data_IF_351401671780
#
_entry.id   IF_351401671780
#
_cell.length_a   1.000
_cell.length_b   1.000
_cell.length_c   1.000
_cell.angle_alpha   90.00
_cell.angle_beta   90.00
_cell.angle_gamma   90.00
#
_symmetry.space_group_name_H-M   'P 1'
#
loop_
_entity.id
_entity.type
_entity.pdbx_description
1 polymer ?
#
# COMPACT_ATOMS: atom_id res chain seq x y z
N UNK A 1 -45.04 11.75 -3.09
CA UNK A 1 -43.69 11.35 -3.76
C UNK A 1 -42.88 10.67 -3.04
N UNK A 2 -43.04 9.25 -2.58
CA UNK A 2 -42.09 8.86 -1.74
C UNK A 2 -40.73 8.79 -2.56
N UNK A 3 -40.12 9.91 -1.19
CA UNK A 3 -38.82 9.25 -1.77
C UNK A 3 -38.57 7.63 -1.77
N UNK A 4 -37.99 7.09 -2.54
CA UNK A 4 -36.93 5.70 -3.00
C UNK A 4 -36.00 5.56 -2.15
N UNK A 5 -35.74 5.50 -1.10
CA UNK A 5 -34.21 5.59 -0.77
C UNK A 5 -33.53 5.27 -1.48
N UNK A 6 -32.43 5.23 -2.40
CA UNK A 6 -31.70 4.37 -3.02
C UNK A 6 -31.48 3.68 -2.21
N UNK A 7 -31.33 2.31 -2.42
CA UNK A 7 -30.23 1.36 -1.65
C UNK A 7 -29.02 1.87 -1.47
N UNK A 8 -28.47 1.35 -0.71
CA UNK A 8 -27.08 1.93 -0.04
C UNK A 8 -25.93 0.80 -0.52
N UNK A 9 -24.86 0.99 -1.05
CA UNK A 9 -24.17 0.24 -2.23
C UNK A 9 -23.28 -1.00 -0.62
N UNK A 10 -22.60 -1.48 -1.15
CA UNK A 10 -22.28 -2.45 0.03
C UNK A 10 -20.92 -1.77 0.71
N UNK A 11 -20.02 -0.89 0.42
CA UNK A 11 -19.32 0.22 1.08
C UNK A 11 -20.01 0.62 2.27
N UNK A 12 -21.04 1.72 1.94
CA UNK A 12 -21.73 2.17 2.67
C UNK A 12 -22.51 1.31 3.88
N UNK A 13 -22.41 -0.15 2.97
CA UNK A 13 -23.53 -0.91 4.43
C UNK A 13 -21.90 -1.57 5.42
N UNK A 14 -20.88 -1.35 4.82
CA UNK A 14 -19.34 -1.91 5.89
C UNK A 14 -19.75 -0.38 6.63
N UNK A 15 -19.42 1.10 5.99
CA UNK A 15 -19.21 1.89 7.07
C UNK A 15 -20.76 2.14 8.03
N UNK A 16 -22.08 2.12 7.59
CA UNK A 16 -23.03 2.40 8.48
C UNK A 16 -22.62 0.67 9.69
N UNK A 17 -22.28 -0.51 9.23
CA UNK A 17 -21.98 -1.05 10.32
C UNK A 17 -20.96 -0.76 11.36
N UNK A 18 -20.09 -0.32 10.69
CA UNK A 18 -18.53 0.29 11.65
C UNK A 18 -19.27 1.51 12.51
N UNK A 19 -19.91 2.30 11.76
CA UNK A 19 -20.08 3.27 12.84
C UNK A 19 -21.72 2.69 14.24
N UNK A 20 -22.31 2.09 13.87
CA UNK A 20 -23.42 1.11 14.72
C UNK A 20 -22.35 0.59 15.57
N UNK A 21 -21.39 -0.31 15.63
CA UNK A 21 -20.85 -1.18 16.42
C UNK A 21 -19.75 -0.09 16.85
N UNK A 22 -19.46 1.16 16.78
CA UNK A 22 -18.70 1.70 17.26
C UNK A 22 -16.75 1.71 17.10
N UNK A 23 -16.49 1.01 15.97
CA UNK A 23 -15.42 0.40 15.39
C UNK A 23 -15.20 1.79 14.73
N UNK A 24 -15.91 2.72 14.27
CA UNK A 24 -15.51 3.75 13.16
C UNK A 24 -16.37 5.14 14.24
N UNK A 25 -16.00 6.03 14.65
CA UNK A 25 -16.69 7.50 14.93
C UNK A 25 -16.55 8.69 14.02
N UNK A 26 -15.74 8.51 12.88
CA UNK A 26 -15.50 9.34 11.62
C UNK A 26 -15.11 8.64 10.58
N UNK A 27 -15.38 8.79 10.28
CA UNK A 27 -15.08 8.56 8.25
C UNK A 27 -14.11 8.89 8.18
N UNK A 28 -12.99 8.17 7.65
CA UNK A 28 -11.36 9.35 6.79
C UNK A 28 -11.11 8.24 5.89
N UNK A 29 -11.10 8.25 4.76
CA UNK A 29 -11.25 7.92 3.49
C UNK A 29 -9.54 9.20 2.88
N UNK A 30 -8.75 7.88 1.65
CA UNK A 30 -7.88 8.76 1.45
C UNK A 30 -7.67 8.81 -0.43
N UNK A 31 -7.30 9.24 -1.28
CA UNK A 31 -6.56 8.88 -2.55
C UNK A 31 -5.07 9.06 -2.29
N UNK A 32 -4.11 7.91 -2.72
CA UNK A 32 -2.91 7.50 -2.70
C UNK A 32 -2.09 7.62 -3.72
N UNK A 33 -2.06 8.30 -4.61
CA UNK A 33 -1.73 7.81 -5.80
C UNK A 33 -0.22 8.35 -5.90
N UNK A 34 0.92 6.96 -6.77
CA UNK A 34 2.22 7.25 -6.51
C UNK A 34 2.47 8.74 -8.11
N UNK A 35 3.41 9.21 -7.18
CA UNK A 35 4.02 10.53 -8.36
C UNK A 35 4.90 9.79 -9.47
N UNK A 36 4.59 9.05 -10.55
CA UNK A 36 4.87 8.62 -11.10
C UNK A 36 4.44 8.26 -12.48
N UNK A 37 3.40 9.29 -12.93
CA UNK A 37 2.46 9.24 -13.78
C UNK A 37 1.49 10.32 -13.91
N UNK A 38 0.70 10.91 -15.01
CA UNK A 38 -0.51 11.34 -15.17
C UNK A 38 -1.92 10.37 -14.93
N UNK A 39 -2.74 11.07 -14.19
CA UNK A 39 -3.95 10.24 -13.61
C UNK A 39 -4.74 10.00 -15.28
N UNK A 40 -5.69 8.69 -14.70
CA UNK A 40 -6.76 8.25 -15.99
C UNK A 40 -7.69 8.21 -15.55
N UNK A 41 -9.11 7.26 -16.11
CA UNK A 41 -10.30 7.67 -15.23
C UNK A 41 -10.72 6.74 -14.16
N UNK A 42 -9.43 5.31 -14.15
CA UNK A 42 -9.94 4.68 -13.15
C UNK A 42 -9.69 5.00 -11.85
N UNK A 43 -8.48 6.24 -12.10
CA UNK A 43 -7.93 7.49 -10.49
C UNK A 43 -9.23 8.49 -10.19
N UNK A 44 -9.87 9.12 -11.55
CA UNK A 44 -10.99 9.93 -11.23
C UNK A 44 -12.05 9.28 -10.73
N UNK A 45 -12.38 7.56 -11.08
CA UNK A 45 -13.28 6.72 -9.92
C UNK A 45 -12.96 6.92 -8.91
N UNK A 46 -12.05 6.41 -8.61
CA UNK A 46 -10.95 6.08 -7.30
C UNK A 46 -11.23 7.31 -6.13
N UNK A 47 -11.43 8.87 -6.56
CA UNK A 47 -11.30 10.06 -6.24
C UNK A 47 -12.59 9.88 -6.02
N UNK A 48 -13.46 9.64 -6.77
CA UNK A 48 -15.01 10.34 -6.28
C UNK A 48 -15.53 9.53 -5.58
N UNK A 49 -14.97 8.37 -5.57
CA UNK A 49 -15.43 7.32 -4.86
C UNK A 49 -15.10 7.47 -3.08
N UNK A 50 -13.90 7.85 -3.01
CA UNK A 50 -13.63 7.47 -1.22
C UNK A 50 -13.62 9.15 -0.83
N UNK A 51 -13.72 10.56 -1.60
CA UNK A 51 -14.11 11.95 -1.31
C UNK A 51 -15.36 11.82 -1.38
N UNK A 52 -16.36 11.31 -2.15
CA UNK A 52 -17.98 10.91 -2.11
C UNK A 52 -18.07 10.70 -0.75
N UNK A 53 -17.69 9.46 -0.17
CA UNK A 53 -18.10 8.70 1.05
C UNK A 53 -17.66 9.85 2.34
N UNK A 54 -16.62 10.33 2.20
CA UNK A 54 -15.88 11.44 3.64
C UNK A 54 -16.73 12.06 3.55
N UNK A 55 -17.75 13.08 2.80
CA UNK A 55 -19.00 13.95 2.50
C UNK A 55 -20.00 13.59 2.92
N UNK A 56 -20.63 11.89 2.48
CA UNK A 56 -21.59 11.81 2.41
C UNK A 56 -21.61 11.69 4.55
N UNK A 57 -20.77 11.35 4.65
CA UNK A 57 -20.37 11.02 6.18
C UNK A 57 -19.91 11.86 6.78
N UNK A 58 -19.91 13.13 6.14
CA UNK A 58 -19.12 14.18 7.39
C UNK A 58 -17.87 13.89 7.60
N UNK A 59 -17.21 13.04 6.99
CA UNK A 59 -15.99 12.18 7.50
C UNK A 59 -14.78 13.24 6.82
N UNK A 60 -13.70 12.97 6.48
CA UNK A 60 -12.61 13.31 6.42
C UNK A 60 -11.67 12.25 4.47
N UNK A 61 -11.36 13.11 3.94
CA UNK A 61 -10.80 13.08 2.68
C UNK A 61 -9.50 13.29 2.60
N UNK A 62 -8.67 12.29 2.54
CA UNK A 62 -6.82 12.92 2.92
C UNK A 62 -6.18 12.52 1.21
N UNK A 63 -5.44 13.49 1.23
CA UNK A 63 -4.44 13.27 0.03
C UNK A 63 -3.25 13.20 0.62
N UNK A 64 -3.09 11.75 -0.20
CA UNK A 64 -1.00 11.09 0.65
C UNK A 64 -0.82 11.31 -0.89
N UNK A 65 0.82 11.08 -1.31
CA UNK A 65 1.67 10.81 -2.12
C UNK A 65 2.18 9.52 -1.90
N UNK A 66 2.58 8.41 -2.70
CA UNK A 66 3.00 7.16 -2.03
C UNK A 66 4.00 7.46 -2.76
N UNK A 67 4.87 8.25 -2.38
CA UNK A 67 6.18 8.32 -2.90
C UNK A 67 7.71 7.85 -2.44
N UNK A 68 7.02 5.96 -1.80
CA UNK A 68 8.10 4.89 -1.82
C UNK A 68 9.24 4.33 -2.58
N UNK A 69 8.79 4.45 -3.72
CA UNK A 69 9.74 4.62 -4.87
C UNK A 69 10.83 5.30 -5.75
N UNK A 70 12.00 5.82 -5.47
CA UNK A 70 12.77 7.05 -5.74
C UNK A 70 13.14 6.79 -7.59
N UNK A 71 12.69 5.47 -7.31
CA UNK A 71 13.26 5.35 -9.05
C UNK A 71 12.61 6.28 -10.66
N UNK A 72 11.04 7.01 -9.66
CA UNK A 72 10.31 7.08 -11.15
C UNK A 72 9.23 8.14 -10.53
N UNK A 73 9.77 8.98 -9.40
CA UNK A 73 9.10 9.92 -8.76
C UNK A 73 9.10 11.01 -9.04
N UNK A 74 8.72 12.41 -9.95
CA UNK A 74 8.87 13.50 -10.34
C UNK A 74 7.70 14.21 -9.86
N UNK A 75 8.40 15.63 -9.23
CA UNK A 75 7.69 17.04 -9.03
C UNK A 75 6.47 17.32 -9.65
N UNK A 76 6.73 17.37 -11.08
CA UNK A 76 6.20 17.97 -12.21
C UNK A 76 4.69 16.58 -11.80
N UNK A 77 4.64 15.11 -11.66
CA UNK A 77 3.57 14.53 -11.60
C UNK A 77 2.72 15.34 -10.24
N UNK A 78 3.60 14.98 -9.03
CA UNK A 78 2.47 16.11 -7.96
C UNK A 78 1.95 17.05 -7.87
N UNK A 79 2.37 18.02 -8.91
CA UNK A 79 1.23 18.95 -9.19
C UNK A 79 0.34 19.14 -10.42
N UNK A 80 0.50 18.17 -11.22
CA UNK A 80 -0.53 17.19 -12.25
C UNK A 80 -2.09 16.61 -11.54
N UNK A 81 -1.50 15.86 -10.52
CA UNK A 81 -2.40 15.18 -10.12
C UNK A 81 -2.80 15.85 -8.60
N UNK A 82 -2.51 16.69 -7.86
CA UNK A 82 -3.16 17.68 -7.48
C UNK A 82 -4.13 18.79 -8.40
N UNK A 83 -4.08 19.04 -9.38
CA UNK A 83 -4.36 19.57 -10.22
C UNK A 83 -5.46 19.18 -10.66
N UNK A 84 -5.67 17.73 -11.14
CA UNK A 84 -6.45 16.78 -11.45
C UNK A 84 -7.46 16.24 -10.61
N UNK A 85 -7.37 16.48 -9.29
CA UNK A 85 -8.28 16.55 -7.79
C UNK A 85 -9.01 17.04 -7.76
N UNK A 86 -8.34 18.79 -8.02
CA UNK A 86 -9.45 19.86 -7.99
C UNK A 86 -10.33 20.31 -9.02
N UNK A 87 -9.88 19.87 -10.08
CA UNK A 87 -10.77 19.80 -11.18
C UNK A 87 -12.31 18.97 -11.31
N UNK A 88 -11.56 17.63 -10.64
CA UNK A 88 -12.49 16.85 -10.47
C UNK A 88 -13.66 17.07 -8.81
N UNK A 89 -13.72 18.23 -8.97
CA UNK A 89 -14.21 18.99 -7.31
C UNK A 89 -14.08 18.36 -6.15
N UNK A 90 -13.07 17.60 -6.23
CA UNK A 90 -12.69 16.78 -4.25
C UNK A 90 -11.70 17.87 -3.69
N UNK A 91 -11.54 17.90 -2.68
CA UNK A 91 -11.24 18.91 -1.77
C UNK A 91 -10.89 18.04 -0.71
N UNK A 92 -9.50 17.82 -0.49
CA UNK A 92 -9.04 17.00 0.61
C UNK A 92 -9.12 17.73 1.94
N UNK A 93 -8.49 16.94 3.05
CA UNK A 93 -8.51 18.22 4.58
C UNK A 93 -6.80 18.29 4.68
N UNK A 94 -6.56 18.94 5.18
CA UNK A 94 -5.84 19.64 5.98
C UNK A 94 -4.63 19.60 4.31
N UNK A 95 -2.86 19.38 4.91
CA UNK A 95 -1.73 19.25 4.05
C UNK A 95 -2.12 18.14 3.25
N UNK A 96 -1.28 18.34 2.33
CA UNK A 96 -0.90 17.08 1.46
C UNK A 96 -0.06 16.38 1.97
N UNK A 97 -0.39 15.06 2.47
CA UNK A 97 0.88 14.01 2.72
C UNK A 97 2.13 13.03 2.20
N UNK A 98 2.73 12.88 2.18
CA UNK A 98 3.35 12.18 1.85
C UNK A 98 3.92 10.83 2.32
N UNK A 99 4.41 9.68 1.85
CA UNK A 99 5.01 8.65 2.42
C UNK A 99 6.27 8.75 3.17
N UNK A 100 6.89 9.19 2.57
CA UNK A 100 8.39 9.53 2.87
C UNK A 100 8.64 10.58 4.31
N UNK A 101 7.42 10.94 4.32
CA UNK A 101 7.33 11.72 5.90
C UNK A 101 7.34 10.23 7.35
N UNK A 102 7.11 9.35 6.61
CA UNK A 102 6.36 7.98 7.58
C UNK A 102 7.80 7.14 7.66
N UNK A 103 9.14 7.82 6.96
CA UNK A 103 9.77 6.61 6.58
C UNK A 103 10.67 6.33 8.33
N UNK A 104 10.76 7.48 9.09
CA UNK A 104 11.35 6.80 10.30
C UNK A 104 10.49 5.98 11.37
N UNK A 105 9.19 5.67 11.10
CA UNK A 105 8.28 5.08 11.58
C UNK A 105 8.08 3.78 11.05
N UNK A 106 7.98 3.69 10.12
CA UNK A 106 8.09 2.34 8.81
C UNK A 106 9.30 1.66 9.42
N UNK A 107 10.59 2.40 9.37
CA UNK A 107 11.97 1.93 9.73
C UNK A 107 11.36 1.26 11.27
N UNK A 108 11.09 2.19 12.32
CA UNK A 108 10.71 1.34 13.74
C UNK A 108 9.86 0.27 13.50
N UNK A 109 8.84 0.13 12.79
CA UNK A 109 7.89 -0.97 13.00
C UNK A 109 8.39 -2.23 12.06
N UNK A 110 10.04 -2.01 11.25
CA UNK A 110 10.53 -2.95 10.79
C UNK A 110 11.54 -3.33 11.82
N UNK A 111 11.91 -2.87 12.64
CA UNK A 111 12.39 -3.06 14.06
C UNK A 111 11.98 -4.04 14.49
N UNK A 112 10.54 -3.55 15.35
CA UNK A 112 9.58 -4.43 15.65
C UNK A 112 9.70 -5.43 15.45
N UNK A 113 9.48 -5.57 14.25
CA UNK A 113 8.97 -6.61 13.64
C UNK A 113 10.25 -7.87 13.83
N UNK A 114 11.12 -7.59 13.69
CA UNK A 114 12.27 -8.23 13.85
C UNK A 114 12.92 -9.03 15.37
N UNK A 115 12.52 -7.56 16.15
CA UNK A 115 12.30 -7.84 17.31
C UNK A 115 11.11 -9.20 17.99
N UNK A 116 10.13 -8.74 17.63
CA UNK A 116 9.05 -10.21 17.69
C UNK A 116 9.55 -11.37 16.93
N UNK A 117 10.83 -11.53 16.29
CA UNK A 117 11.10 -12.55 15.44
C UNK A 117 10.21 -13.12 13.84
N UNK A 118 9.10 -11.98 13.73
CA UNK A 118 8.38 -11.87 12.30
C UNK A 118 9.09 -11.06 11.56
N UNK A 119 10.31 -10.61 11.39
CA UNK A 119 11.06 -10.54 9.90
C UNK A 119 12.44 -11.09 10.16
N UNK A 120 13.14 -11.13 8.83
CA UNK A 120 14.84 -11.56 8.85
C UNK A 120 15.20 -11.04 8.10
N UNK A 121 16.71 -10.77 7.82
CA UNK A 121 17.79 -10.12 6.65
C UNK A 121 18.12 -11.70 6.01
N UNK A 122 17.76 -10.90 4.81
CA UNK A 122 17.74 -12.27 3.66
C UNK A 122 18.78 -12.40 1.95
N UNK A 123 19.98 -12.65 2.13
CA UNK A 123 20.75 -12.65 1.09
C UNK A 123 20.54 -13.37 -0.21
N UNK A 124 19.52 -13.54 -0.77
CA UNK A 124 18.73 -14.12 -1.69
C UNK A 124 18.85 -13.16 -2.87
N UNK A 125 19.28 -13.17 -3.98
CA UNK A 125 18.49 -12.52 -4.88
C UNK A 125 17.27 -12.35 -4.79
N UNK A 126 16.72 -11.37 -5.62
CA UNK A 126 15.00 -10.98 -6.23
C UNK A 126 15.12 -12.75 -7.10
N UNK A 127 16.02 -13.06 -7.92
CA UNK A 127 15.61 -14.37 -8.78
C UNK A 127 15.89 -15.53 -8.21
N UNK A 128 16.44 -15.79 -6.73
CA UNK A 128 16.59 -16.77 -5.85
C UNK A 128 15.06 -16.72 -4.83
N UNK A 129 14.53 -15.80 -4.41
CA UNK A 129 13.71 -15.67 -3.76
C UNK A 129 12.47 -15.78 -4.62
N UNK A 130 12.08 -15.44 -6.11
CA UNK A 130 11.23 -16.23 -6.82
C UNK A 130 10.71 -17.54 -6.72
N UNK A 131 12.38 -17.98 -7.40
CA UNK A 131 12.25 -19.49 -6.73
C UNK A 131 11.64 -20.03 -6.17
N UNK A 132 12.19 -19.72 -4.84
CA UNK A 132 12.04 -20.18 -3.56
C UNK A 132 10.40 -20.12 -3.21
N UNK A 133 9.71 -18.62 -3.74
CA UNK A 133 9.10 -18.79 -2.73
C UNK A 133 7.93 -20.14 -3.72
N UNK A 134 7.97 -20.13 -4.78
CA UNK A 134 7.16 -21.27 -5.71
C UNK A 134 6.35 -20.91 -6.38
N UNK A 135 5.36 -21.85 -6.44
CA UNK A 135 3.93 -21.49 -7.96
C UNK A 135 2.94 -21.19 -6.99
N UNK A 136 1.72 -20.68 -7.65
CA UNK A 136 0.46 -21.26 -7.19
C UNK A 136 -0.37 -22.48 -6.90
N UNK A 137 0.80 -23.88 -6.96
CA UNK A 137 0.17 -25.13 -7.19
C UNK A 137 1.51 -25.90 -6.80
N UNK A 138 2.50 -25.15 -6.37
CA UNK A 138 3.67 -25.72 -5.30
C UNK A 138 3.82 -24.62 -4.21
N UNK A 139 4.30 -24.93 -2.97
CA UNK A 139 4.49 -24.57 -1.96
C UNK A 139 5.80 -24.00 -1.90
N UNK A 140 6.14 -22.61 -1.20
CA UNK A 140 7.65 -22.64 -1.17
C UNK A 140 7.99 -23.09 -0.17
N UNK A 141 9.80 -22.79 -0.51
CA UNK A 141 10.80 -23.14 0.08
C UNK A 141 11.67 -22.11 1.30
N UNK A 142 11.73 -22.18 2.76
CA UNK A 142 11.91 -21.87 3.52
C UNK A 142 13.19 -21.46 2.94
N UNK A 143 13.85 -19.76 3.06
CA UNK A 143 15.27 -19.57 3.12
C UNK A 143 16.49 -19.73 3.99
N UNK A 144 17.60 -20.19 3.61
CA UNK A 144 18.68 -20.94 4.38
C UNK A 144 18.83 -19.77 5.88
N UNK A 145 18.50 -18.11 5.25
CA UNK A 145 18.81 -17.13 5.86
C UNK A 145 17.52 -16.97 6.88
N UNK A 146 16.40 -17.46 6.73
CA UNK A 146 14.94 -17.50 7.74
C UNK A 146 15.40 -17.42 9.00
N UNK A 147 16.01 -18.04 9.32
CA UNK A 147 16.28 -18.77 11.47
C UNK A 147 17.56 -18.01 11.59
N UNK A 148 17.95 -16.66 10.92
CA UNK A 148 18.82 -16.04 11.63
C UNK A 148 18.86 -15.48 13.03
N UNK A 149 19.29 -15.78 14.19
CA UNK A 149 18.77 -14.46 15.47
C UNK A 149 18.53 -13.19 15.34
N UNK A 150 17.97 -12.93 16.15
CA UNK A 150 16.94 -11.97 16.52
C UNK A 150 17.98 -10.40 16.32
N UNK A 151 19.15 -10.82 17.22
CA UNK A 151 20.33 -10.30 17.31
C UNK A 151 21.38 -10.01 15.99
N UNK A 152 21.31 -10.95 14.79
CA UNK A 152 22.44 -10.85 13.66
C UNK A 152 21.21 -10.35 13.31
N UNK A 153 20.00 -10.15 12.71
CA UNK A 153 18.95 -9.38 11.91
C UNK A 153 19.07 -8.06 12.21
N UNK A 154 18.87 -7.94 13.70
CA UNK A 154 19.40 -6.39 13.78
C UNK A 154 20.03 -5.86 13.26
N UNK A 155 21.41 -6.31 13.29
CA UNK A 155 22.53 -5.84 13.48
C UNK A 155 22.69 -5.19 11.37
N UNK A 156 22.25 -6.49 10.47
CA UNK A 156 22.37 -6.26 9.48
C UNK A 156 21.18 -5.59 8.84
N UNK A 157 20.16 -5.52 9.58
CA UNK A 157 18.73 -4.38 8.89
C UNK A 157 19.98 -3.04 9.02
N UNK A 158 20.52 -2.84 10.34
CA UNK A 158 20.58 -1.59 10.80
C UNK A 158 22.03 -1.10 9.55
N UNK A 159 23.05 -1.92 9.64
CA UNK A 159 24.31 -1.78 8.33
C UNK A 159 23.75 -1.79 6.83
N UNK A 160 22.43 -2.39 6.50
CA UNK A 160 21.68 -1.84 5.23
C UNK A 160 21.06 -0.58 5.73
N UNK A 161 20.78 -0.01 6.17
CA UNK A 161 20.50 1.42 6.80
C UNK A 161 21.77 2.82 6.59
N UNK A 162 22.95 1.99 6.93
CA UNK A 162 24.33 2.38 6.87
C UNK A 162 24.92 2.56 5.23
N UNK A 163 24.15 1.84 4.68
CA UNK A 163 24.88 1.87 2.96
C UNK A 163 26.04 0.93 2.74
N UNK A 164 25.91 0.10 3.87
CA UNK A 164 27.23 -0.98 4.13
C UNK A 164 26.82 -1.97 2.77
N UNK A 165 25.80 -1.84 2.18
CA UNK A 165 25.72 -3.36 1.43
C UNK A 165 25.36 -2.56 -0.14
N UNK A 166 25.50 -3.84 -1.24
CA UNK A 166 25.41 -3.29 -2.68
C UNK A 166 23.88 -3.45 -3.10
N UNK A 167 23.18 -2.36 -3.82
CA UNK A 167 21.96 -2.68 -4.34
C UNK A 167 21.61 -4.21 -4.79
N UNK A 168 20.33 -4.76 -4.35
CA UNK A 168 19.73 -6.27 -4.60
C UNK A 168 20.65 -7.37 -3.97
N UNK A 169 21.64 -7.10 -2.81
CA UNK A 169 22.32 -8.34 -1.86
C UNK A 169 21.87 -8.20 -0.91
N UNK A 170 20.63 -7.76 -0.45
CA UNK A 170 19.92 -7.46 0.54
C UNK A 170 18.61 -6.87 1.11
N UNK A 171 17.73 -7.63 1.48
CA UNK A 171 16.21 -7.44 1.89
C UNK A 171 16.06 -8.07 2.84
N UNK A 172 15.10 -7.07 3.66
CA UNK A 172 14.28 -7.43 5.19
C UNK A 172 12.88 -7.94 4.55
N UNK A 173 12.62 -9.29 4.65
CA UNK A 173 11.59 -10.03 4.72
C UNK A 173 10.83 -10.44 5.80
N UNK A 174 9.11 -10.07 5.62
CA UNK A 174 8.57 -10.69 6.78
C UNK A 174 8.52 -12.30 6.93
N UNK A 175 8.20 -13.00 7.94
CA UNK A 175 8.24 -14.12 8.33
C UNK A 175 7.22 -14.60 8.78
N UNK A 176 6.43 -15.09 7.91
CA UNK A 176 5.10 -15.43 7.73
C UNK A 176 4.62 -16.89 7.57
N UNK A 177 4.34 -17.57 6.12
CA UNK A 177 4.32 -18.88 5.61
C UNK A 177 4.24 -18.98 4.10
N UNK A 178 5.48 -20.07 4.42
CA UNK A 178 6.25 -20.30 2.53
C UNK A 178 5.10 -21.46 2.25
N UNK A 179 4.33 -21.71 2.45
CA UNK A 179 2.97 -23.10 2.45
C UNK A 179 1.93 -22.24 2.30
N UNK A 180 1.83 -21.16 2.36
CA UNK A 180 0.56 -19.98 1.60
C UNK A 180 -0.18 -20.23 0.77
N UNK A 181 -1.47 -20.65 0.84
CA UNK A 181 -1.97 -20.85 -1.06
C UNK A 181 -1.56 -19.64 -1.41
N UNK A 182 -1.80 -18.26 -0.23
CA UNK A 182 -1.78 -16.82 -0.91
C UNK A 182 -0.17 -16.81 -1.06
N UNK A 183 0.58 -16.36 -2.59
CA UNK A 183 1.78 -16.45 -2.62
C UNK A 183 2.11 -14.66 -1.72
N UNK A 184 1.35 -13.87 -2.06
CA UNK A 184 1.87 -12.52 -1.13
C UNK A 184 2.38 -12.62 0.58
N UNK A 185 1.78 -13.66 1.31
CA UNK A 185 2.23 -14.70 2.46
C UNK A 185 3.19 -15.36 2.47
N UNK A 186 4.19 -15.65 1.09
CA UNK A 186 4.74 -16.14 1.35
C UNK A 186 6.42 -15.58 1.66
N UNK A 187 6.84 -15.00 2.89
CA UNK A 187 7.46 -14.76 3.27
C UNK A 187 8.01 -13.05 2.38
N UNK A 188 7.19 -11.83 2.21
CA UNK A 188 7.37 -11.12 1.06
C UNK A 188 8.15 -10.26 1.72
N UNK A 189 9.09 -9.45 0.78
CA UNK A 189 10.40 -8.65 0.79
C UNK A 189 9.36 -7.60 1.34
N UNK A 190 9.74 -6.92 2.40
CA UNK A 190 9.44 -5.57 3.10
C UNK A 190 10.40 -4.27 3.00
N UNK A 191 11.31 -4.75 3.12
CA UNK A 191 12.32 -3.47 2.50
C UNK A 191 13.65 -4.17 1.78
N UNK A 192 14.04 -3.00 0.76
CA UNK A 192 15.16 -3.55 -0.33
C UNK A 192 16.26 -1.89 0.35
N UNK A 193 17.82 -2.61 -0.61
CA UNK A 193 18.63 -1.73 -0.63
C UNK A 193 18.40 -0.94 -2.01
N UNK A 194 18.79 0.15 -2.26
CA UNK A 194 18.38 1.14 -2.91
C UNK A 194 19.51 2.13 -3.15
N UNK A 195 20.60 2.51 -3.68
CA UNK A 195 21.50 3.87 -3.60
C UNK A 195 21.48 5.08 -4.37
N UNK A 196 19.82 5.28 -4.49
CA UNK A 196 19.05 6.65 -5.03
C UNK A 196 18.74 7.64 -4.40
N UNK A 197 18.65 8.99 -4.84
CA UNK A 197 18.31 10.13 -4.81
C UNK A 197 16.72 10.34 -4.32
N UNK A 198 15.84 10.46 -3.13
CA UNK A 198 14.81 10.22 -3.06
C UNK A 198 14.64 11.88 -3.41
N UNK A 199 13.82 12.52 -4.02
CA UNK A 199 12.67 13.61 -4.64
C UNK A 199 12.70 14.63 -3.80
N UNK A 200 12.19 14.07 -2.24
CA UNK A 200 12.12 14.88 -0.72
C UNK A 200 13.20 14.85 -0.21
N UNK A 201 13.35 13.36 0.53
CA UNK A 201 14.41 12.99 1.35
C UNK A 201 15.73 13.34 1.00
N UNK A 202 16.19 13.55 -0.46
CA UNK A 202 17.63 13.26 -0.84
C UNK A 202 18.37 11.68 -0.58
N UNK A 203 19.54 11.95 -0.13
CA UNK A 203 20.50 10.88 0.22
C UNK A 203 20.54 10.13 1.71
N UNK A 204 19.63 10.82 2.48
CA UNK A 204 18.80 10.62 3.71
C UNK A 204 18.88 8.55 4.16
N UNK A 205 18.23 8.16 2.44
CA UNK A 205 17.94 6.73 3.19
C UNK A 205 18.36 6.28 1.45
N UNK A 206 18.97 4.93 2.06
CA UNK A 206 19.23 3.65 1.25
C UNK A 206 18.95 2.52 1.07
N UNK A 207 17.96 2.42 2.37
CA UNK A 207 16.82 1.61 1.79
C UNK A 207 15.76 1.53 2.04
N UNK A 208 14.19 1.40 1.26
CA UNK A 208 13.43 1.54 0.85
C UNK A 208 12.33 0.24 1.73
N UNK A 209 11.22 1.10 2.13
CA UNK A 209 9.97 0.03 2.21
C UNK A 209 9.43 -0.26 1.28
N UNK A 210 8.95 -1.68 0.66
CA UNK A 210 7.94 -2.33 -0.14
C UNK A 210 6.24 -1.25 -0.07
N UNK A 211 5.67 -1.08 -1.19
CA UNK A 211 4.36 -0.91 -1.04
C UNK A 211 3.81 -1.68 -0.17
N UNK A 212 3.55 -3.12 0.00
CA UNK A 212 2.65 -3.65 0.91
C UNK A 212 2.84 -3.40 2.41
N UNK A 213 4.11 -3.15 2.55
CA UNK A 213 4.61 -2.90 4.07
C UNK A 213 4.31 -1.64 4.09
N UNK A 214 4.74 -0.60 3.69
CA UNK A 214 4.19 1.28 3.72
C UNK A 214 2.60 1.54 4.14
N UNK A 215 2.26 1.12 2.76
CA UNK A 215 0.99 1.08 2.68
C UNK A 215 -0.09 1.25 3.73
N UNK A 216 -0.04 -0.07 4.61
CA UNK A 216 -0.90 0.07 5.79
C UNK A 216 -0.23 1.00 6.79
N UNK A 217 0.99 0.99 7.47
CA UNK A 217 1.50 1.58 8.21
C UNK A 217 1.09 3.22 7.69
N UNK A 218 1.13 3.87 6.91
CA UNK A 218 0.39 4.87 6.37
C UNK A 218 -1.16 5.06 6.75
N UNK A 219 -1.68 3.87 6.48
CA UNK A 219 -3.29 3.93 6.92
C UNK A 219 -3.02 4.21 8.14
N UNK A 220 -2.54 3.49 8.87
CA UNK A 220 -2.94 2.96 10.48
C UNK A 220 -2.34 4.46 11.35
N UNK A 221 -0.89 5.30 10.72
CA UNK A 221 -0.64 6.80 10.91
C UNK A 221 -1.72 7.77 10.92
N UNK A 222 -2.25 7.75 9.72
CA UNK A 222 -3.27 8.58 9.51
C UNK A 222 -4.24 8.92 9.98
N UNK A 223 -4.36 7.48 10.64
CA UNK A 223 -6.44 7.30 11.52
C UNK A 223 -7.11 7.08 10.41
N UNK A 224 -6.60 6.40 9.14
CA UNK A 224 -7.51 5.87 8.25
C UNK A 224 -8.55 5.18 8.39
N UNK A 225 -9.62 5.01 8.27
CA UNK A 225 -10.66 4.06 8.62
C UNK A 225 -10.79 3.19 7.44
N UNK A 226 -11.15 3.43 6.23
CA UNK A 226 -11.87 2.48 5.58
C UNK A 226 -10.85 2.79 3.88
N UNK A 227 -9.81 1.66 4.18
CA UNK A 227 -8.56 1.83 2.94
C UNK A 227 -9.38 1.02 1.35
N UNK A 228 -9.81 2.24 0.82
CA UNK A 228 -10.61 1.63 -0.12
C UNK A 228 -9.47 1.85 -1.33
N UNK A 229 -9.68 0.53 -1.98
CA UNK A 229 -8.88 -0.08 -3.38
C UNK A 229 -9.45 -1.05 -4.28
N UNK A 230 -8.62 -0.74 -5.58
CA UNK A 230 -9.79 -1.52 -6.69
C UNK A 230 -8.88 -3.27 -6.19
N UNK A 231 -10.03 -4.09 -6.86
CA UNK A 231 -10.07 -5.57 -6.84
C UNK A 231 -8.81 -6.28 -6.82
N UNK A 232 -7.72 -5.76 -7.87
CA UNK A 232 -6.77 -6.54 -7.72
C UNK A 232 -5.60 -6.49 -6.38
N UNK A 233 -6.23 -5.63 -5.42
CA UNK A 233 -5.72 -5.77 -4.55
C UNK A 233 -6.19 -6.56 -3.10
N UNK A 234 -7.14 -7.29 -3.56
CA UNK A 234 -7.87 -8.76 -2.86
C UNK A 234 -7.15 -9.52 -2.40
N UNK A 235 -5.86 -10.32 -2.40
CA UNK A 235 -5.08 -11.19 -2.22
C UNK A 235 -4.40 -10.33 -1.76
N UNK A 236 -3.69 -9.38 -1.45
CA UNK A 236 -3.03 -8.41 -0.73
C UNK A 236 -3.56 -7.92 0.97
N UNK A 237 -5.04 -7.86 0.94
CA UNK A 237 -5.46 -7.53 2.50
C UNK A 237 -5.11 -8.34 3.06
N UNK A 238 -4.47 -9.68 3.43
CA UNK A 238 -4.19 -10.23 4.56
C UNK A 238 -2.82 -10.55 4.82
N UNK A 239 -1.90 -9.45 3.94
CA UNK A 239 -1.06 -8.96 4.33
C UNK A 239 -0.58 -7.86 4.62
N UNK A 240 -1.68 -6.84 4.56
CA UNK A 240 -2.23 -5.76 4.91
C UNK A 240 -2.45 -6.08 6.55
N UNK A 241 -3.56 -6.93 6.61
CA UNK A 241 -3.89 -7.03 7.85
C UNK A 241 -2.84 -7.23 9.60
N UNK A 242 -2.23 -8.55 8.66
CA UNK A 242 -0.93 -9.03 8.94
C UNK A 242 -0.10 -7.68 9.56
N UNK A 243 0.20 -6.73 8.48
CA UNK A 243 1.11 -6.20 8.59
C UNK A 243 1.06 -4.88 9.94
N UNK A 244 -0.46 -4.64 10.15
CA UNK A 244 -1.04 -3.41 10.69
C UNK A 244 -1.16 -4.25 12.49
N UNK A 245 -1.38 -5.31 12.33
CA UNK A 245 -1.74 -6.37 13.58
C UNK A 245 -0.86 -6.18 14.09
N UNK A 246 0.98 -7.37 13.61
CA UNK A 246 2.24 -7.30 13.97
C UNK A 246 2.79 -5.66 14.33
N UNK A 247 3.09 -5.17 13.38
CA UNK A 247 3.36 -3.60 14.04
C UNK A 247 2.93 -2.58 15.36
N UNK A 248 1.41 -3.44 15.26
CA UNK A 248 0.70 -3.32 17.15
C UNK A 248 -0.14 -1.61 16.72
N UNK A 249 -0.86 -1.57 15.50
CA UNK A 249 -1.13 -0.27 15.10
C UNK A 249 -3.09 -1.06 15.59
N UNK A 250 -3.58 -2.75 15.27
CA UNK A 250 -4.70 -2.74 15.39
C UNK A 250 -4.39 -4.33 15.96
N UNK A 251 -5.19 -4.69 17.01
CA UNK A 251 -5.44 -5.64 17.55
C UNK A 251 -6.58 -7.00 16.84
N UNK A 252 -7.09 -6.48 16.17
CA UNK A 252 -8.16 -7.98 14.84
C UNK A 252 -8.17 -7.01 13.53
N UNK A 253 -8.69 -7.98 12.61
CA UNK A 253 -9.02 -7.57 11.34
C UNK A 253 -9.99 -6.83 11.60
N UNK A 254 -11.21 -6.56 12.13
CA UNK A 254 -12.51 -6.05 12.19
C UNK A 254 -12.07 -4.64 12.99
N UNK A 255 -11.02 -4.35 13.38
CA UNK A 255 -10.55 -2.67 13.52
C UNK A 255 -10.35 -2.14 12.69
N UNK A 256 -10.09 -0.60 12.70
CA UNK A 256 -9.73 -0.02 11.97
C UNK A 256 -7.87 0.54 11.80
N UNK A 257 -7.52 0.62 10.62
CA UNK A 257 -8.31 0.75 8.96
C UNK A 257 -8.68 -0.70 8.49
N UNK A 258 -9.46 -0.57 7.73
CA UNK A 258 -9.64 -1.96 6.94
C UNK A 258 -9.67 -1.96 5.15
N UNK A 259 -9.47 -2.84 4.79
CA UNK A 259 -9.05 -2.45 3.00
C UNK A 259 -10.00 -3.28 3.15
N UNK A 260 -10.90 -2.31 2.06
CA UNK A 260 -11.93 -2.74 1.15
C UNK A 260 -11.69 -2.56 -0.45
N UNK A 261 -12.30 -3.66 -1.02
CA UNK A 261 -11.80 -3.79 -2.65
C UNK A 261 -13.25 -3.38 -3.40
N UNK A 262 -13.29 -2.58 -4.56
CA UNK A 262 -14.21 -2.30 -5.29
C UNK A 262 -13.74 -2.65 -6.81
N UNK A 263 -14.77 -3.02 -7.65
CA UNK A 263 -14.91 -3.54 -9.03
C UNK A 263 -14.11 -2.14 -9.93
N UNK A 264 -12.81 -2.54 -10.77
CA UNK A 264 -12.20 -2.21 -11.71
C UNK A 264 -13.08 -1.40 -12.51
N UNK A 265 -12.78 -0.29 -13.37
CA UNK A 265 -13.51 0.90 -14.36
C UNK A 265 -13.31 0.44 -15.76
N UNK A 266 -13.89 -0.51 -16.09
CA UNK A 266 -13.12 -0.60 -17.64
C UNK A 266 -14.56 -0.02 -18.78
N UNK A 267 -13.47 0.68 -19.31
CA UNK A 267 -14.40 2.11 -20.23
C UNK A 267 -14.84 0.63 -21.40
N UNK A 268 -15.87 0.93 -22.09
CA UNK A 268 -16.46 -0.18 -23.00
C UNK A 268 -15.63 0.41 -24.47
N UNK A 269 -15.78 2.08 -24.41
CA UNK A 269 -14.50 2.21 -25.61
C UNK A 269 -13.28 1.84 -25.74
N UNK A 270 -12.66 1.03 -24.14
CA UNK A 270 -11.06 0.63 -24.37
C UNK A 270 -11.39 -0.64 -24.74
N UNK A 271 -12.24 -1.33 -24.50
CA UNK A 271 -12.37 -2.73 -25.87
C UNK A 271 -12.88 -2.67 -27.06
N UNK A 272 -13.43 -1.71 -27.29
CA UNK A 272 -13.85 -1.18 -28.90
C UNK A 272 -12.44 -0.67 -29.27
N UNK A 273 -12.34 0.36 -29.02
CA UNK A 273 -11.23 1.06 -29.70
C UNK A 273 -10.22 0.18 -30.49
N UNK A 274 -9.60 -1.00 -29.66
CA UNK A 274 -8.91 -2.09 -29.64
C UNK A 274 -9.45 -3.19 -31.14
N UNK A 275 -10.42 -3.04 -30.79
CA UNK A 275 -11.18 -3.89 -31.65
C UNK A 275 -11.71 -3.37 -33.36
N UNK A 276 -11.19 -1.90 -33.26
CA UNK A 276 -11.64 -1.35 -34.24
C UNK A 276 -10.65 -0.10 -34.63
N UNK A 277 -9.28 -0.55 -34.22
CA UNK A 277 -8.52 0.57 -34.70
C UNK A 277 -7.68 -0.10 -35.94
N UNK A 278 -7.92 0.38 -36.96
CA UNK A 278 -7.50 0.16 -38.67
C UNK A 278 -5.98 0.60 -38.56
N UNK A 279 -5.06 0.33 -39.29
CA UNK A 279 -3.85 1.41 -39.53
C UNK A 279 -4.44 2.59 -40.27
N UNK A 280 -5.27 3.05 -40.40
CA UNK A 280 -6.11 4.52 -40.73
C UNK A 280 -6.06 5.44 -40.21
N UNK A 281 -6.52 4.29 -38.35
CA UNK A 281 -6.77 5.36 -37.22
C UNK A 281 -5.30 6.13 -36.32
N UNK A 282 -4.27 5.42 -37.29
CA UNK A 282 -2.79 5.41 -36.30
C UNK A 282 -1.85 6.43 -37.49
#
# INVERSE_FOLDING_TARGET
>A
MENEALSKNFIEQIIDKDIESGHCKKVITRFPPEPNGYLHIGHAKSILLNYGLAKEYGGQFNMRFDDTNPTKEKVEFVDSIKADVEWLGAEWNGDVLFASDYFPQMYEAAVKLIKKGKAYVDDLSAEEIRKYRGTLTEPGKESPYRNRSVEENLQLFEEMKEGKYADGTKVLRAKIDMASPNINMRDPVIYRVAHMTHHRTGDQWCIYPMYDFAHPIEDAVEGITHSICTLEFEDHRPLYDWVVIETGYKTSPEENPKQIEFAKLYPVSYTHLRAHETLSDL
#
